data_IF_705588226884
#
_entry.id   IF_705588226884
#
_cell.length_a   1.000
_cell.length_b   1.000
_cell.length_c   1.000
_cell.angle_alpha   90.00
_cell.angle_beta   90.00
_cell.angle_gamma   90.00
#
_symmetry.space_group_name_H-M   'P 1'
#
loop_
_entity.id
_entity.type
_entity.pdbx_description
1 polymer ?
#
# COMPACT_ATOMS: atom_id res chain seq x y z
N UNK A 1 2.68 -24.53 -5.07
CA UNK A 1 2.36 -23.43 -5.47
C UNK A 1 3.20 -22.51 -6.74
N UNK A 2 2.65 -22.19 -7.77
CA UNK A 2 2.81 -21.42 -8.78
C UNK A 2 3.22 -19.70 -8.35
N UNK A 3 4.72 -19.28 -8.31
CA UNK A 3 5.34 -18.49 -7.57
C UNK A 3 4.03 -17.45 -8.50
N UNK A 4 3.50 -15.80 -7.91
CA UNK A 4 2.50 -15.33 -9.09
C UNK A 4 3.92 -13.74 -9.59
N UNK A 5 3.72 -13.40 -10.60
CA UNK A 5 4.46 -11.81 -10.67
C UNK A 5 3.87 -10.74 -10.34
N UNK A 6 4.11 -10.17 -9.35
CA UNK A 6 3.30 -8.75 -9.02
C UNK A 6 4.08 -7.33 -9.35
N UNK A 7 3.76 -6.91 -10.46
CA UNK A 7 4.25 -5.75 -11.25
C UNK A 7 4.36 -4.34 -9.87
N UNK A 8 5.33 -3.77 -9.58
CA UNK A 8 5.65 -2.42 -8.65
C UNK A 8 6.25 -1.32 -9.21
N UNK A 9 5.52 -0.26 -9.28
CA UNK A 9 6.01 0.72 -9.43
C UNK A 9 6.32 2.35 -8.26
N UNK A 10 7.27 2.62 -8.17
CA UNK A 10 7.77 3.95 -7.16
C UNK A 10 7.96 4.82 -8.01
N UNK A 11 7.14 6.20 -7.63
CA UNK A 11 7.84 7.64 -8.43
C UNK A 11 7.41 8.66 -7.28
N UNK A 12 8.43 9.77 -7.37
CA UNK A 12 8.25 11.07 -6.80
C UNK A 12 7.27 11.67 -7.24
N UNK A 13 5.96 12.08 -6.55
CA UNK A 13 4.91 13.26 -6.77
C UNK A 13 5.95 14.71 -6.84
N UNK A 14 5.50 14.92 -7.98
CA UNK A 14 5.94 16.18 -8.74
C UNK A 14 5.38 17.28 -6.93
N UNK A 15 6.34 18.78 -7.14
CA UNK A 15 5.29 19.99 -6.23
C UNK A 15 5.15 20.76 -7.67
N UNK A 16 5.20 20.57 -8.64
CA UNK A 16 4.85 21.18 -9.70
C UNK A 16 3.33 20.60 -10.41
N UNK A 17 2.58 21.63 -10.42
CA UNK A 17 1.40 21.07 -11.09
C UNK A 17 1.25 21.31 -12.29
N UNK A 18 2.10 22.25 -13.04
CA UNK A 18 2.18 22.55 -14.79
C UNK A 18 1.88 21.37 -15.73
N UNK A 19 2.24 20.24 -15.43
CA UNK A 19 1.76 19.28 -16.10
C UNK A 19 0.44 18.23 -15.68
N UNK A 20 -0.04 18.73 -14.87
CA UNK A 20 -1.14 18.09 -14.23
C UNK A 20 -2.43 18.07 -15.27
N UNK A 21 -2.42 18.70 -16.16
CA UNK A 21 -3.56 19.02 -17.12
C UNK A 21 -3.76 17.54 -17.74
N UNK A 22 -2.77 16.88 -18.40
CA UNK A 22 -3.28 15.27 -18.86
C UNK A 22 -4.00 14.43 -17.53
N UNK A 23 -3.35 14.49 -16.20
CA UNK A 23 -4.25 13.82 -15.82
C UNK A 23 -5.59 14.08 -15.27
N UNK A 24 -5.94 15.24 -14.85
CA UNK A 24 -7.23 15.81 -15.11
C UNK A 24 -8.26 15.51 -15.98
N UNK A 25 -7.85 14.95 -17.06
CA UNK A 25 -8.82 15.03 -18.48
C UNK A 25 -9.07 13.01 -18.03
N UNK A 26 -8.24 12.26 -17.78
CA UNK A 26 -8.26 10.81 -17.06
C UNK A 26 -9.33 10.42 -15.99
N UNK A 27 -9.20 11.54 -14.95
CA UNK A 27 -10.08 11.22 -13.52
C UNK A 27 -11.40 10.91 -13.78
N UNK A 28 -11.96 9.98 -13.40
CA UNK A 28 -13.99 9.79 -13.49
C UNK A 28 -14.24 10.88 -12.70
N UNK A 29 -15.86 11.13 -12.51
CA UNK A 29 -16.74 12.25 -12.09
C UNK A 29 -15.84 12.18 -10.90
N UNK A 30 -16.36 10.78 -9.96
CA UNK A 30 -16.22 10.58 -8.78
C UNK A 30 -14.93 11.54 -8.05
N UNK A 31 -13.96 11.26 -8.84
CA UNK A 31 -12.53 11.44 -8.48
C UNK A 31 -12.02 13.33 -8.59
N UNK A 32 -12.68 13.85 -9.88
CA UNK A 32 -12.85 14.87 -10.12
C UNK A 32 -13.63 15.81 -8.98
N UNK A 33 -15.11 15.43 -8.26
CA UNK A 33 -15.13 15.75 -7.63
C UNK A 33 -14.83 15.83 -6.20
N UNK A 34 -13.68 14.81 -5.79
CA UNK A 34 -12.68 14.48 -4.24
C UNK A 34 -11.77 15.60 -4.45
N UNK A 35 -11.30 15.51 -5.91
CA UNK A 35 -10.08 16.45 -6.27
C UNK A 35 -10.50 18.06 -5.77
N UNK A 36 -11.82 18.22 -6.37
CA UNK A 36 -11.98 19.72 -6.11
C UNK A 36 -12.35 20.04 -4.98
N UNK A 37 -13.10 18.88 -4.32
CA UNK A 37 -13.38 19.77 -2.59
C UNK A 37 -11.67 19.65 -1.49
N UNK A 38 -10.44 19.47 -2.13
CA UNK A 38 -9.71 19.94 -1.42
C UNK A 38 -9.26 21.37 -1.83
N UNK A 39 -8.98 21.66 -0.60
CA UNK A 39 -8.92 23.48 -0.60
C UNK A 39 -7.31 23.68 -0.57
N UNK A 40 -6.76 22.82 -0.18
CA UNK A 40 -5.14 23.33 -0.22
C UNK A 40 -4.48 22.70 -1.45
N UNK A 41 -4.15 23.62 -2.77
CA UNK A 41 -3.32 23.54 -3.71
C UNK A 41 -2.68 22.28 -3.85
N UNK A 42 -1.67 22.07 -2.50
CA UNK A 42 -0.95 21.02 -2.65
C UNK A 42 -1.77 19.28 -3.01
N UNK A 43 -2.54 19.37 -2.04
CA UNK A 43 -3.12 18.06 -1.86
C UNK A 43 -4.00 17.74 -2.88
N UNK A 44 -4.62 19.05 -3.81
CA UNK A 44 -5.46 18.95 -4.67
C UNK A 44 -4.62 18.03 -5.76
N UNK A 45 -3.13 18.96 -6.45
CA UNK A 45 -2.33 18.47 -7.19
C UNK A 45 -1.96 16.97 -6.69
N UNK A 46 -1.80 16.31 -5.48
CA UNK A 46 -1.12 15.21 -5.20
C UNK A 46 -2.38 14.31 -5.51
N UNK A 47 -3.29 14.44 -5.09
CA UNK A 47 -4.28 13.38 -5.39
C UNK A 47 -4.92 13.33 -6.61
N UNK A 48 -4.84 14.48 -7.73
CA UNK A 48 -4.89 14.04 -9.02
C UNK A 48 -3.63 13.58 -10.01
N UNK A 49 -2.46 14.02 -9.51
CA UNK A 49 -1.32 13.06 -10.06
C UNK A 49 -1.52 11.39 -9.17
N UNK A 50 -1.46 11.56 -8.41
CA UNK A 50 -1.67 10.22 -7.97
C UNK A 50 -2.95 9.55 -8.60
N UNK A 51 -3.88 9.86 -8.54
CA UNK A 51 -5.17 9.05 -9.41
C UNK A 51 -5.27 8.84 -10.69
N UNK A 52 -4.58 10.15 -11.50
CA UNK A 52 -4.33 9.73 -12.73
C UNK A 52 -3.12 9.42 -13.19
N UNK A 53 -2.02 9.00 -12.77
CA UNK A 53 -0.87 7.88 -12.67
C UNK A 53 -1.39 6.73 -12.62
N UNK A 54 -2.55 6.62 -11.73
CA UNK A 54 -3.47 5.05 -11.93
C UNK A 54 -3.72 4.72 -12.96
N UNK A 55 -5.26 5.70 -13.21
CA UNK A 55 -5.72 5.14 -14.52
C UNK A 55 -5.28 4.89 -15.73
N UNK A 56 -3.67 5.33 -15.77
CA UNK A 56 -2.81 5.45 -16.77
C UNK A 56 -2.45 4.11 -16.97
N UNK A 57 -1.71 3.76 -15.66
CA UNK A 57 -1.08 2.51 -15.53
C UNK A 57 -1.97 1.33 -15.66
N UNK A 58 -3.20 1.40 -15.38
CA UNK A 58 -4.75 0.65 -14.98
C UNK A 58 -4.84 0.11 -16.88
N UNK A 59 -4.93 1.40 -17.57
CA UNK A 59 -5.40 1.20 -19.00
C UNK A 59 -4.18 1.09 -19.97
N UNK A 60 -3.06 0.98 -19.64
CA UNK A 60 -1.79 0.14 -19.73
C UNK A 60 -1.47 -1.11 -19.71
N UNK A 61 -2.26 -1.32 -18.47
CA UNK A 61 -2.41 -2.91 -18.60
C UNK A 61 -3.68 -3.72 -18.91
N UNK A 62 -4.69 -3.01 -18.72
CA UNK A 62 -5.74 -3.40 -19.71
C UNK A 62 -6.27 -3.14 -21.12
N UNK A 63 -5.32 -2.37 -21.63
CA UNK A 63 -5.14 -2.30 -23.23
C UNK A 63 -6.55 -1.08 -23.59
N UNK A 64 -7.06 -0.39 -22.44
CA UNK A 64 -7.54 0.16 -22.65
C UNK A 64 -7.43 1.93 -22.11
N UNK A 65 -8.69 2.87 -22.80
CA UNK A 65 -7.98 4.52 -22.54
C UNK A 65 -8.42 4.64 -20.66
N UNK A 66 -7.82 4.99 -20.12
CA UNK A 66 -7.75 5.57 -18.55
C UNK A 66 -9.07 5.80 -18.43
N UNK A 67 -10.03 7.00 -18.95
CA UNK A 67 -11.16 7.59 -18.75
C UNK A 67 -12.30 6.58 -18.84
N UNK A 68 -12.14 5.10 -18.75
CA UNK A 68 -12.53 4.57 -19.53
C UNK A 68 -13.17 3.37 -18.03
N UNK A 69 -12.14 3.43 -17.52
CA UNK A 69 -11.77 2.08 -16.39
C UNK A 69 -12.50 2.79 -15.34
N UNK A 70 -13.74 1.74 -14.54
CA UNK A 70 -14.85 1.68 -13.70
C UNK A 70 -14.21 1.27 -12.37
N UNK A 71 -13.69 2.24 -11.86
CA UNK A 71 -13.08 1.81 -10.30
C UNK A 71 -14.09 1.75 -9.47
N UNK A 72 -14.58 0.62 -8.81
CA UNK A 72 -15.63 0.55 -7.55
C UNK A 72 -14.92 0.28 -6.86
N UNK A 73 -15.35 0.75 -5.10
CA UNK A 73 -15.37 0.51 -4.28
C UNK A 73 -15.81 -0.11 -3.29
N UNK A 74 -15.48 -0.89 -2.34
CA UNK A 74 -16.16 -1.64 -1.56
C UNK A 74 -16.52 -1.05 -0.31
N UNK A 75 -17.88 -1.69 0.55
CA UNK A 75 -17.72 -0.64 1.69
C UNK A 75 -17.16 -0.38 2.47
N UNK A 76 -16.25 -0.44 2.82
CA UNK A 76 -14.79 -0.39 3.42
C UNK A 76 -14.22 0.62 2.21
N UNK A 77 -13.90 1.13 1.42
CA UNK A 77 -13.46 1.50 0.46
C UNK A 77 -12.50 0.97 -0.21
N UNK A 78 -12.09 0.20 -0.17
CA UNK A 78 -10.82 -0.51 -1.14
C UNK A 78 -11.43 -0.48 -2.21
N UNK A 79 -10.61 -0.06 -3.69
CA UNK A 79 -10.96 0.05 -4.45
C UNK A 79 -10.57 -1.19 -5.70
N UNK A 80 -11.62 -1.35 -6.39
CA UNK A 80 -11.30 -2.71 -7.27
C UNK A 80 -11.90 -2.25 -8.66
N UNK A 81 -12.35 -3.39 -9.82
CA UNK A 81 -12.23 -3.44 -10.98
C UNK A 81 -13.20 -4.19 -11.39
N UNK A 82 -14.56 -3.65 -11.01
CA UNK A 82 -15.84 -4.52 -11.68
C UNK A 82 -16.06 -5.21 -12.78
N UNK A 83 -15.49 -4.85 -13.87
CA UNK A 83 -15.56 -5.48 -15.27
C UNK A 83 -13.61 -6.52 -15.18
N UNK A 84 -13.13 -6.95 -14.24
CA UNK A 84 -12.19 -7.18 -14.25
C UNK A 84 -11.60 -7.68 -12.89
N UNK A 85 -12.65 -8.84 -12.64
CA UNK A 85 -12.77 -9.23 -10.68
C UNK A 85 -11.44 -10.12 -10.53
N UNK A 86 -10.37 -10.62 -11.27
CA UNK A 86 -9.68 -10.97 -11.11
C UNK A 86 -8.01 -10.19 -11.38
N UNK A 87 -7.96 -8.71 -11.37
CA UNK A 87 -7.19 -7.95 -11.52
C UNK A 87 -7.33 -7.34 -9.95
N UNK A 88 -5.80 -7.51 -9.51
CA UNK A 88 -6.14 -6.37 -7.83
C UNK A 88 -4.73 -5.47 -8.22
N UNK A 89 -5.08 -4.64 -7.28
CA UNK A 89 -4.74 -3.37 -7.61
C UNK A 89 -4.60 -2.48 -6.13
N UNK A 90 -3.46 -2.02 -5.68
CA UNK A 90 -3.32 -1.29 -4.51
C UNK A 90 -2.36 -0.34 -4.67
N UNK A 91 -2.38 0.95 -3.89
CA UNK A 91 -1.70 2.31 -4.16
C UNK A 91 -1.51 2.28 -2.35
N UNK A 92 -0.53 3.58 -2.35
CA UNK A 92 -0.04 4.11 -0.91
C UNK A 92 0.71 5.20 -1.61
N UNK A 93 0.95 6.42 -0.67
CA UNK A 93 1.86 7.21 -0.57
C UNK A 93 2.07 8.08 0.73
N UNK A 94 3.70 8.52 0.89
CA UNK A 94 3.64 9.00 2.22
C UNK A 94 4.99 9.96 1.31
N UNK A 95 4.68 11.34 2.60
CA UNK A 95 5.40 12.41 2.01
C UNK A 95 5.38 12.84 0.45
N UNK A 96 6.25 12.82 -0.44
CA UNK A 96 6.45 13.00 -1.99
C UNK A 96 6.71 11.93 -2.38
N UNK A 97 6.41 10.43 -1.97
CA UNK A 97 6.44 8.95 -2.95
C UNK A 97 4.96 8.48 -3.18
N UNK A 98 5.17 7.35 -4.20
CA UNK A 98 3.58 7.19 -4.60
C UNK A 98 4.11 6.01 -4.65
N UNK A 99 3.60 4.69 -4.39
CA UNK A 99 3.40 3.38 -4.25
C UNK A 99 2.28 2.60 -5.50
N UNK A 100 2.59 2.28 -6.39
CA UNK A 100 1.26 1.10 -7.13
C UNK A 100 1.76 -0.18 -7.00
N UNK A 101 0.92 -1.07 -6.64
CA UNK A 101 0.84 -2.28 -7.34
C UNK A 101 0.21 -2.97 -8.11
N UNK A 102 0.20 -4.34 -8.95
CA UNK A 102 -0.63 -4.43 -9.73
C UNK A 102 -0.23 -6.22 -10.41
N UNK A 103 -1.63 -7.23 -10.02
CA UNK A 103 -1.16 -8.64 -10.06
C UNK A 103 -2.99 -9.04 -10.51
N UNK A 104 -2.90 -10.36 -10.96
CA UNK A 104 -3.69 -11.11 -11.07
C UNK A 104 -3.59 -12.15 -10.18
N UNK A 105 -5.06 -12.82 -9.72
CA UNK A 105 -5.62 -14.11 -8.83
C UNK A 105 -4.92 -13.97 -7.55
N UNK A 106 -4.87 -12.92 -6.89
CA UNK A 106 -4.41 -12.08 -5.67
C UNK A 106 -5.25 -11.29 -4.83
N UNK A 107 -4.80 -11.39 -3.84
CA UNK A 107 -5.04 -10.30 -2.69
C UNK A 107 -3.73 -9.33 -2.49
N UNK A 108 -3.74 -8.26 -2.83
CA UNK A 108 -2.87 -7.67 -2.79
C UNK A 108 -2.72 -5.76 -2.45
N UNK A 109 -1.94 -5.96 -1.07
CA UNK A 109 -1.39 -4.29 -0.52
C UNK A 109 -0.46 -3.67 -0.50
N UNK A 110 -0.17 -2.64 -0.68
CA UNK A 110 1.46 -2.27 -0.28
C UNK A 110 0.65 -0.86 0.50
N UNK A 111 2.30 -0.85 1.13
CA UNK A 111 2.03 0.52 2.02
C UNK A 111 3.41 1.15 1.98
N UNK A 112 3.51 2.38 1.90
CA UNK A 112 4.81 3.57 2.03
C UNK A 112 4.65 4.54 3.02
N UNK A 113 5.54 4.57 4.30
CA UNK A 113 5.61 5.92 5.37
C UNK A 113 6.94 6.08 5.17
N UNK A 114 6.61 7.63 5.33
CA UNK A 114 8.01 8.63 6.14
C UNK A 114 8.39 8.23 7.29
N UNK A 115 9.65 7.95 7.92
CA UNK A 115 10.76 7.19 8.81
C UNK A 115 10.83 8.62 9.22
N UNK A 116 10.02 8.94 10.79
CA UNK A 116 10.14 9.97 11.43
C UNK A 116 10.42 9.37 12.62
N UNK A 117 11.13 10.64 13.78
CA UNK A 117 11.60 10.15 14.68
C UNK A 117 10.11 10.48 15.86
N UNK A 118 9.21 9.69 16.86
CA UNK A 118 7.99 10.04 17.36
C UNK A 118 8.36 10.36 18.75
N UNK A 119 7.65 11.10 19.68
CA UNK A 119 8.01 11.41 20.96
C UNK A 119 7.60 9.75 21.47
N UNK A 120 6.12 9.38 21.19
CA UNK A 120 5.79 8.43 21.84
C UNK A 120 5.60 6.74 21.03
N UNK A 121 6.69 6.94 20.39
CA UNK A 121 6.50 5.60 19.80
C UNK A 121 6.70 4.08 20.25
N UNK A 122 6.81 3.96 21.75
CA UNK A 122 6.37 2.98 22.31
C UNK A 122 4.83 2.79 22.64
N UNK A 123 4.64 3.27 23.55
CA UNK A 123 2.75 3.68 22.99
C UNK A 123 1.67 3.26 21.59
N UNK A 124 2.52 3.49 20.78
CA UNK A 124 2.10 2.67 19.35
C UNK A 124 2.27 1.57 19.26
N UNK A 125 3.70 0.98 19.73
CA UNK A 125 3.70 -0.49 19.47
C UNK A 125 3.14 -1.12 20.51
N UNK A 126 3.10 -0.31 21.95
CA UNK A 126 2.00 -0.93 22.58
C UNK A 126 0.38 -1.53 22.14
N UNK A 127 -0.01 -0.24 21.37
CA UNK A 127 -1.40 -0.41 21.05
C UNK A 127 -1.38 -1.19 19.30
N UNK A 128 -0.81 -1.15 18.61
CA UNK A 128 -0.57 -1.94 17.46
C UNK A 128 -0.14 -3.16 17.43
N UNK A 129 1.03 -3.50 18.00
CA UNK A 129 1.78 -4.96 18.24
C UNK A 129 1.14 -5.67 18.76
N UNK A 130 1.51 -7.07 18.77
CA UNK A 130 1.56 -8.51 19.20
C UNK A 130 2.45 -8.84 20.08
N UNK A 131 2.46 -9.11 21.25
CA UNK A 131 3.82 -9.87 22.44
C UNK A 131 4.69 -9.91 21.35
N UNK A 132 4.67 -10.87 20.64
CA UNK A 132 5.93 -11.04 19.87
C UNK A 132 7.07 -9.90 19.12
N UNK A 133 6.00 -9.12 18.30
CA UNK A 133 6.84 -7.71 17.34
C UNK A 133 6.98 -7.03 18.53
N UNK A 134 6.17 -6.66 19.88
CA UNK A 134 6.61 -6.03 20.80
C UNK A 134 7.91 -6.10 21.94
N UNK A 135 7.92 -7.71 21.72
CA UNK A 135 9.65 -8.15 22.38
C UNK A 135 10.84 -8.32 21.80
N UNK A 136 10.39 -8.20 20.08
CA UNK A 136 11.55 -8.22 19.59
C UNK A 136 11.92 -6.30 18.99
N UNK A 137 11.07 -5.80 19.36
CA UNK A 137 11.15 -4.38 19.63
C UNK A 137 11.76 -3.46 20.31
N UNK A 138 11.66 -4.11 21.57
CA UNK A 138 11.75 -3.80 23.18
C UNK A 138 13.80 -4.23 23.15
N UNK A 139 14.19 -5.53 22.52
CA UNK A 139 15.22 -5.68 22.64
C UNK A 139 16.55 -5.03 21.44
N UNK A 140 15.46 -4.43 20.67
CA UNK A 140 16.51 -3.27 19.93
C UNK A 140 17.57 -2.52 20.32
N UNK A 141 18.36 -1.83 19.57
CA UNK A 141 19.00 -0.36 20.13
C UNK A 141 17.78 0.18 20.38
N UNK A 142 17.84 1.82 20.86
CA UNK A 142 17.36 2.89 20.32
C UNK A 142 17.35 3.38 19.29
N UNK A 143 18.16 3.27 18.45
CA UNK A 143 18.66 3.86 17.06
C UNK A 143 18.08 3.06 15.96
N UNK A 144 17.79 1.86 16.27
CA UNK A 144 17.12 0.68 15.27
C UNK A 144 15.32 0.74 15.60
N UNK A 145 14.76 1.27 16.91
CA UNK A 145 13.33 1.02 17.04
C UNK A 145 13.10 1.98 16.14
N UNK A 146 13.15 2.57 15.82
CA UNK A 146 11.96 3.49 14.83
C UNK A 146 12.03 2.90 13.64
N UNK A 147 13.27 2.56 12.92
CA UNK A 147 12.69 1.77 11.56
C UNK A 147 11.96 0.39 12.33
N UNK A 148 11.92 -0.28 12.99
CA UNK A 148 11.92 -1.14 13.08
C UNK A 148 10.38 -1.14 13.38
N UNK A 149 10.06 -0.09 14.33
CA UNK A 149 8.82 0.50 14.28
C UNK A 149 7.83 0.56 12.52
N UNK A 150 8.24 1.16 11.77
CA UNK A 150 8.03 1.82 10.76
C UNK A 150 7.78 0.24 9.61
N UNK A 151 8.71 -0.59 9.90
CA UNK A 151 9.34 -1.76 8.91
C UNK A 151 7.95 -2.94 9.76
N UNK A 152 7.50 -3.01 10.64
CA UNK A 152 6.57 -3.70 10.89
C UNK A 152 4.86 -3.06 10.98
N UNK A 153 4.80 -1.57 10.65
CA UNK A 153 3.78 -0.85 10.11
C UNK A 153 3.16 -1.19 9.01
N UNK A 154 4.09 -0.87 8.48
CA UNK A 154 3.83 -0.41 6.65
C UNK A 154 3.52 -2.18 6.10
N UNK A 155 4.13 -3.43 6.84
CA UNK A 155 3.66 -4.56 6.67
C UNK A 155 2.56 -4.89 6.84
N UNK A 156 1.55 -4.30 8.13
CA UNK A 156 0.24 -4.48 8.60
C UNK A 156 -0.72 -3.12 7.98
N UNK A 157 -0.05 -2.32 8.05
CA UNK A 157 -1.26 -1.27 6.86
C UNK A 157 -1.43 -2.08 5.93
N UNK A 158 -0.16 -3.23 4.83
CA UNK A 158 -0.01 -3.56 3.34
C UNK A 158 -1.06 -5.21 3.78
N UNK A 159 -1.21 -5.85 4.50
CA UNK A 159 -1.89 -6.63 4.62
C UNK A 159 -3.23 -6.10 5.22
N UNK A 160 -3.54 -5.59 5.80
CA UNK A 160 -5.24 -4.79 6.00
C UNK A 160 -5.66 -3.92 4.77
N UNK A 161 -4.92 -3.58 3.82
CA UNK A 161 -5.58 -3.27 2.40
C UNK A 161 -5.32 -4.28 1.33
N UNK A 162 -4.53 -5.01 1.65
CA UNK A 162 -4.28 -6.72 1.07
C UNK A 162 -6.15 -6.93 1.26
N UNK A 163 -6.45 -7.74 2.68
CA UNK A 163 -7.72 -8.02 2.77
C UNK A 163 -8.92 -7.07 2.77
N UNK A 164 -8.65 -5.45 2.79
CA UNK A 164 -9.87 -4.51 2.49
C UNK A 164 -10.71 -4.79 3.43
N UNK A 165 -10.81 -5.07 4.73
CA UNK A 165 -11.29 -5.12 5.97
C UNK A 165 -11.24 -3.83 7.03
N UNK A 166 -10.51 -3.22 6.25
CA UNK A 166 -9.92 -1.96 7.62
C UNK A 166 -9.27 -2.08 8.60
N UNK A 167 -8.97 -0.79 9.21
CA UNK A 167 -8.04 -0.99 10.42
C UNK A 167 -8.91 -1.85 11.34
N UNK A 168 -10.32 -1.82 11.61
CA UNK A 168 -11.22 -2.51 12.58
C UNK A 168 -10.67 -3.99 12.57
N UNK A 169 -10.15 -4.89 11.54
CA UNK A 169 -9.54 -5.84 11.83
C UNK A 169 -8.69 -6.13 12.83
N UNK A 170 -7.94 -4.99 13.02
CA UNK A 170 -7.08 -5.14 14.40
C UNK A 170 -5.48 -5.14 14.35
N UNK A 171 -4.83 -4.27 13.96
CA UNK A 171 -3.42 -4.36 13.36
C UNK A 171 -2.62 -5.29 14.39
N UNK A 172 -3.19 -5.88 15.68
CA UNK A 172 -2.69 -6.66 16.46
C UNK A 172 -2.11 -8.05 16.44
N UNK A 173 -3.87 -8.56 15.51
CA UNK A 173 -4.32 -9.60 15.17
C UNK A 173 -3.68 -10.51 14.07
N UNK A 174 -3.30 -9.57 13.19
CA UNK A 174 -2.24 -9.88 12.18
C UNK A 174 -0.73 -9.91 12.65
N UNK A 175 0.15 -10.62 12.89
CA UNK A 175 1.58 -10.80 13.62
C UNK A 175 2.20 -11.25 12.74
N UNK A 176 3.46 -10.28 12.04
CA UNK A 176 4.45 -10.25 11.72
C UNK A 176 5.87 -11.28 12.24
N UNK A 177 6.05 -12.36 11.70
CA UNK A 177 7.54 -12.95 12.51
C UNK A 177 8.49 -12.00 12.48
N UNK A 178 8.80 -11.35 13.45
CA UNK A 178 10.02 -10.71 13.67
C UNK A 178 11.78 -11.73 13.31
N UNK A 179 11.76 -12.99 13.59
CA UNK A 179 12.27 -13.58 12.75
C UNK A 179 12.75 -13.56 11.68
N UNK A 180 11.45 -13.68 10.79
CA UNK A 180 11.27 -13.80 9.28
C UNK A 180 10.43 -13.45 8.85
N UNK A 181 10.79 -11.87 8.43
CA UNK A 181 9.51 -10.95 8.18
C UNK A 181 9.01 -10.72 7.02
N UNK A 182 9.51 -11.97 6.22
CA UNK A 182 8.14 -12.20 5.13
C UNK A 182 6.78 -13.11 5.27
N UNK A 183 7.09 -13.49 6.84
CA UNK A 183 5.86 -14.21 6.99
C UNK A 183 5.37 -13.65 8.18
N UNK A 184 4.04 -14.22 8.66
CA UNK A 184 3.09 -14.46 9.69
C UNK A 184 3.23 -15.26 10.41
N UNK A 185 3.39 -14.82 12.03
CA UNK A 185 3.20 -15.56 12.93
C UNK A 185 1.47 -16.00 13.17
N UNK A 186 0.49 -15.64 12.87
CA UNK A 186 -0.82 -15.32 12.84
C UNK A 186 -1.52 -14.10 11.99
N UNK A 187 -2.81 -14.63 11.64
CA UNK A 187 -3.92 -13.76 11.03
C UNK A 187 -5.12 -13.85 11.35
N UNK A 188 -6.24 -12.88 11.53
CA UNK A 188 -6.97 -13.11 11.20
C UNK A 188 -8.00 -13.97 11.00
N UNK A 189 -8.40 -14.78 11.59
CA UNK A 189 -9.63 -16.05 11.02
C UNK A 189 -10.22 -15.91 9.70
N UNK A 190 -10.88 -14.78 9.71
CA UNK A 190 -11.49 -14.13 8.38
C UNK A 190 -10.63 -13.97 6.84
N UNK A 191 -9.18 -13.96 7.27
CA UNK A 191 -8.74 -13.78 6.11
C UNK A 191 -7.96 -14.99 5.93
N UNK A 192 -8.35 -16.31 6.49
CA UNK A 192 -7.53 -17.15 5.85
C UNK A 192 -6.76 -17.74 6.68
N UNK A 193 -5.56 -18.68 5.66
CA UNK A 193 -4.48 -19.62 6.09
C UNK A 193 -3.91 -18.57 6.95
N UNK A 194 -2.45 -18.58 7.74
CA UNK A 194 -1.74 -17.56 8.05
C UNK A 194 -0.73 -18.08 6.77
N UNK A 195 -0.38 -19.46 6.64
CA UNK A 195 0.78 -19.81 5.58
C UNK A 195 0.24 -19.47 3.79
N UNK A 196 -1.00 -18.83 3.73
CA UNK A 196 -0.74 -18.17 2.14
C UNK A 196 -0.23 -16.97 1.77
N UNK A 197 -0.18 -16.28 3.59
CA UNK A 197 0.22 -14.50 3.21
C UNK A 197 1.59 -14.79 3.52
N UNK A 198 2.29 -13.80 2.62
CA UNK A 198 3.37 -13.21 2.32
C UNK A 198 3.63 -11.80 2.46
N UNK A 199 4.86 -11.43 2.70
CA UNK A 199 5.17 -10.02 2.70
C UNK A 199 6.73 -9.60 2.18
N UNK A 200 6.93 -8.34 1.83
CA UNK A 200 8.47 -8.16 1.35
C UNK A 200 8.62 -6.75 1.53
N UNK A 201 9.51 -6.54 2.13
CA UNK A 201 9.88 -4.68 1.83
C UNK A 201 10.32 -4.88 1.09
N UNK A 202 9.94 -3.39 0.74
CA UNK A 202 10.54 -3.14 -0.66
C UNK A 202 11.70 -2.41 -0.50
N UNK A 203 12.43 -2.19 -1.64
CA UNK A 203 13.42 -1.10 -1.55
C UNK A 203 13.55 -0.05 -1.96
N UNK A 204 13.70 1.02 -1.35
CA UNK A 204 13.52 2.85 -1.03
C UNK A 204 14.33 3.23 -0.36
N UNK A 205 13.78 4.92 -0.50
CA UNK A 205 14.89 5.76 0.49
C UNK A 205 15.18 5.81 1.50
N UNK A 206 16.41 5.94 2.25
CA UNK A 206 16.71 5.13 3.85
C UNK A 206 15.81 6.05 4.67
N UNK A 207 15.04 6.92 4.70
CA UNK A 207 13.68 7.70 5.13
C UNK A 207 12.75 7.33 4.69
N UNK A 208 12.36 6.07 4.00
CA UNK A 208 11.51 5.74 3.89
C UNK A 208 11.24 4.20 4.42
N UNK A 209 9.63 3.64 4.66
CA UNK A 209 9.84 1.79 4.96
C UNK A 209 8.27 1.59 3.64
N UNK A 210 9.19 1.21 3.29
CA UNK A 210 7.81 0.47 2.32
C UNK A 210 7.44 -1.15 2.28
N UNK A 211 6.08 -1.50 1.85
CA UNK A 211 5.97 -2.81 2.31
C UNK A 211 5.15 -3.23 0.94
N UNK A 212 5.36 -4.62 0.50
CA UNK A 212 3.95 -5.38 -0.08
C UNK A 212 3.54 -6.88 0.46
N UNK A 213 1.85 -7.08 0.24
CA UNK A 213 1.48 -8.26 1.02
C UNK A 213 0.96 -8.76 0.37
N UNK A 214 0.84 -10.00 -0.11
CA UNK A 214 -0.12 -10.72 -0.97
C UNK A 214 -0.80 -12.33 -0.29
N UNK A 215 -2.01 -12.65 -0.52
CA UNK A 215 -2.04 -14.21 0.13
C UNK A 215 -1.64 -15.35 -0.94
N UNK A 216 -0.75 -15.03 -1.70
CA UNK A 216 0.12 -16.12 -2.77
C UNK A 216 1.51 -15.68 -2.26
N UNK A 217 2.60 -17.14 -2.57
CA UNK A 217 3.67 -16.36 -3.28
C UNK A 217 4.07 -15.68 -4.39
N UNK A 218 5.15 -15.06 -4.45
CA UNK A 218 5.23 -14.01 -5.34
C UNK A 218 6.38 -13.29 -5.01
N UNK A 219 7.14 -12.97 -6.59
CA UNK A 219 8.33 -12.20 -7.09
C UNK A 219 7.95 -10.69 -7.35
N UNK A 220 8.62 -9.74 -7.02
CA UNK A 220 8.39 -8.29 -7.64
C UNK A 220 9.54 -8.00 -9.37
N UNK A 221 8.14 -7.76 -9.83
CA UNK A 221 8.53 -6.83 -11.50
C UNK A 221 8.68 -5.14 -11.06
N UNK A 222 9.84 -4.92 -11.06
CA UNK A 222 9.46 -3.39 -11.29
C UNK A 222 8.89 -2.63 -12.32
N UNK A 223 7.74 -2.35 -12.52
CA UNK A 223 7.09 -1.40 -13.79
C UNK A 223 8.30 -0.81 -14.16
N UNK A 224 7.53 -0.21 -15.23
CA UNK A 224 8.52 0.35 -17.03
C UNK A 224 7.23 1.43 -16.54
N UNK A 225 7.78 2.74 -16.81
CA UNK A 225 6.63 3.80 -16.96
C UNK A 225 6.70 4.67 -15.48
N UNK A 226 7.10 6.14 -15.23
CA UNK A 226 7.07 7.16 -14.91
C UNK A 226 8.06 8.28 -15.67
#
# INVERSE_FOLDING_TARGET
MDTIEVSVWQAKISSDSRHDQHYWHVLDKHELAQASRLKQPLLQHRYVEIHGRLRILLGQWLNESPEQIVISRTEQGKPYLEHYPELSFNLSHAGNHVLFAIANQVQLGVDIEVIKQRVNIAGLVNKCFAKEEQGYWNQLPESHQTRAFYDFWTKKEAFVKATGHGISLGLNACVINPLHPSTFLSVPEACGRVTDWHSLSLDCDLDLSAAIVADRSFTIIKGLGF
#
